data_IF_119152993205
#
_entry.id   IF_119152993205
#
_cell.length_a   1.000
_cell.length_b   1.000
_cell.length_c   1.000
_cell.angle_alpha   90.00
_cell.angle_beta   90.00
_cell.angle_gamma   90.00
#
_symmetry.space_group_name_H-M   'P 1'
#
loop_
_entity.id
_entity.type
_entity.pdbx_description
1 polymer ?
#
# COMPACT_ATOMS: atom_id res chain seq x y z
N UNK A 1 2.43 -3.68 -25.94
CA UNK A 1 2.24 -4.00 -24.74
C UNK A 1 3.25 -5.51 -24.45
N UNK A 2 4.17 -5.76 -23.54
CA UNK A 2 4.36 -7.04 -23.23
C UNK A 2 3.82 -7.41 -23.10
N UNK A 3 3.13 -8.47 -22.36
CA UNK A 3 1.80 -9.12 -21.54
C UNK A 3 2.56 -9.60 -20.28
N UNK A 4 1.83 -9.16 -19.61
CA UNK A 4 2.07 -9.05 -18.04
C UNK A 4 2.42 -10.36 -17.59
N UNK A 5 3.13 -10.53 -16.66
CA UNK A 5 3.65 -12.06 -16.15
C UNK A 5 2.29 -12.55 -15.46
N UNK A 6 2.02 -13.73 -15.54
CA UNK A 6 1.10 -14.72 -14.94
C UNK A 6 1.25 -14.00 -13.77
N UNK A 7 0.54 -13.27 -12.81
CA UNK A 7 0.27 -12.92 -11.51
C UNK A 7 -0.65 -14.01 -11.12
N UNK A 8 0.44 -14.76 -9.80
CA UNK A 8 -0.11 -15.37 -8.74
C UNK A 8 -1.09 -14.60 -8.56
N UNK A 9 -2.16 -15.46 -7.48
CA UNK A 9 -3.10 -15.30 -6.77
C UNK A 9 -2.98 -14.57 -5.47
N UNK A 10 -1.97 -14.73 -4.93
CA UNK A 10 -1.28 -13.56 -3.69
C UNK A 10 -0.70 -12.56 -4.06
N UNK A 11 0.33 -12.26 -5.28
CA UNK A 11 0.90 -11.35 -5.75
C UNK A 11 -0.37 -10.56 -5.59
N UNK A 12 -1.42 -10.82 -6.68
CA UNK A 12 -2.88 -9.89 -7.30
C UNK A 12 -3.37 -9.33 -6.14
N UNK A 13 -3.78 -10.30 -5.10
CA UNK A 13 -4.00 -9.99 -3.84
C UNK A 13 -3.43 -8.52 -3.09
N UNK A 14 -2.42 -8.98 -3.14
CA UNK A 14 -1.31 -7.65 -2.14
C UNK A 14 -1.05 -6.55 -3.03
N UNK A 15 -0.70 -6.51 -4.41
CA UNK A 15 -1.33 -5.11 -5.06
C UNK A 15 -2.79 -4.34 -5.22
N UNK A 16 -3.64 -5.24 -5.22
CA UNK A 16 -4.75 -4.87 -4.89
C UNK A 16 -5.35 -3.90 -3.20
N UNK A 17 -4.76 -5.15 -2.37
CA UNK A 17 -4.94 -4.43 -1.38
C UNK A 17 -4.02 -2.85 -1.11
N UNK A 18 -3.10 -3.18 -1.61
CA UNK A 18 -2.00 -1.67 -1.28
C UNK A 18 -2.36 -0.80 -2.13
N UNK A 19 -2.57 -0.75 -3.74
CA UNK A 19 -3.96 0.04 -4.68
C UNK A 19 -5.17 0.68 -3.55
N UNK A 20 -5.74 -0.02 -2.92
CA UNK A 20 -7.02 0.35 -2.08
C UNK A 20 -6.44 1.05 -0.66
N UNK A 21 -5.60 0.60 -0.29
CA UNK A 21 -4.88 1.24 1.28
C UNK A 21 -4.33 2.49 0.89
N UNK A 22 -3.58 2.67 -0.18
CA UNK A 22 -3.23 4.15 -0.58
C UNK A 22 -3.89 5.11 -0.69
N UNK A 23 -5.75 4.48 -1.27
CA UNK A 23 -6.09 5.99 -1.40
C UNK A 23 -7.12 6.10 -0.39
N UNK A 24 -6.62 5.81 1.02
CA UNK A 24 -6.74 6.02 2.32
C UNK A 24 -5.51 6.42 3.07
N UNK A 25 -4.97 6.78 2.07
CA UNK A 25 -3.72 7.70 2.34
C UNK A 25 -3.74 8.85 3.12
N UNK A 26 -2.95 9.30 4.56
CA UNK A 26 -3.40 10.82 4.97
C UNK A 26 -1.80 11.49 4.45
N UNK A 27 -2.52 12.85 4.15
CA UNK A 27 -1.85 13.85 3.83
C UNK A 27 -1.47 15.20 4.35
N UNK A 28 -0.22 15.24 4.96
CA UNK A 28 -0.34 16.63 5.11
C UNK A 28 -0.13 17.95 4.41
N UNK A 29 -0.86 18.62 4.96
CA UNK A 29 -1.36 20.53 3.85
C UNK A 29 -0.17 21.28 5.22
N UNK A 30 0.46 21.96 4.23
CA UNK A 30 1.81 23.30 4.99
C UNK A 30 1.23 24.08 3.63
N UNK A 31 2.31 25.10 4.09
CA UNK A 31 2.40 26.35 3.23
C UNK A 31 3.06 26.39 2.30
N UNK A 32 4.17 24.68 1.82
CA UNK A 32 4.81 24.74 1.04
C UNK A 32 4.16 23.56 0.25
N UNK A 33 2.73 23.17 0.14
CA UNK A 33 2.25 22.29 -0.28
C UNK A 33 1.30 21.05 0.45
N UNK A 34 1.10 20.56 -0.26
CA UNK A 34 0.40 19.03 0.11
C UNK A 34 1.36 17.29 0.04
N UNK A 35 1.93 17.11 0.93
CA UNK A 35 3.03 15.78 1.24
C UNK A 35 2.14 14.45 1.66
N UNK A 36 2.23 13.37 0.94
CA UNK A 36 1.37 12.04 1.11
C UNK A 36 2.51 12.18 2.47
N UNK A 37 2.03 11.02 4.15
CA UNK A 37 2.12 11.04 4.62
C UNK A 37 2.97 9.44 4.27
N UNK A 38 3.99 8.46 4.95
CA UNK A 38 4.08 7.37 5.15
C UNK A 38 2.96 6.55 5.74
N UNK A 39 2.91 5.33 5.04
CA UNK A 39 1.79 4.57 5.42
C UNK A 39 1.36 4.06 6.75
N UNK A 40 0.77 4.11 8.22
CA UNK A 40 0.78 3.34 9.32
C UNK A 40 -0.13 2.42 9.23
N UNK A 41 0.41 1.03 9.70
CA UNK A 41 -0.56 -0.17 10.66
C UNK A 41 -2.11 0.10 10.64
N UNK A 42 -2.75 1.44 11.22
CA UNK A 42 -3.74 1.70 11.09
C UNK A 42 -4.67 1.76 9.44
N UNK A 43 -4.07 2.68 9.03
CA UNK A 43 -4.50 2.28 7.36
C UNK A 43 -4.58 0.85 7.10
N UNK A 44 -3.52 -0.27 7.16
CA UNK A 44 -4.34 -1.63 7.07
C UNK A 44 -5.25 -2.13 7.94
N UNK A 45 -4.92 -1.99 8.95
CA UNK A 45 -5.49 -2.54 9.91
C UNK A 45 -7.32 -2.36 9.32
N UNK A 46 -7.73 -0.86 9.45
CA UNK A 46 -9.04 -0.29 8.85
C UNK A 46 -9.62 -1.05 7.59
N UNK A 47 -8.61 -1.42 6.67
CA UNK A 47 -8.96 -1.98 5.95
C UNK A 47 -9.41 -3.71 5.93
N UNK A 48 -8.08 -4.38 6.41
CA UNK A 48 -8.20 -5.75 6.62
C UNK A 48 -9.44 -6.10 7.78
N UNK A 49 -9.88 -5.16 8.38
CA UNK A 49 -11.31 -5.75 9.25
C UNK A 49 -12.64 -5.32 8.29
N UNK A 50 -12.90 -4.59 6.94
CA UNK A 50 -13.77 -5.43 6.41
C UNK A 50 -13.65 -6.35 5.18
N UNK A 51 -12.08 -6.47 4.97
CA UNK A 51 -11.85 -7.37 3.97
C UNK A 51 -11.00 -8.43 4.35
N UNK A 52 -11.04 -9.32 5.39
CA UNK A 52 -10.12 -9.99 6.07
C UNK A 52 -9.08 -10.91 5.09
N UNK A 53 -8.28 -11.06 5.30
CA UNK A 53 -6.88 -11.24 4.53
C UNK A 53 -6.53 -12.94 4.67
N UNK A 54 -6.43 -13.85 3.43
CA UNK A 54 -6.16 -15.32 3.76
C UNK A 54 -4.68 -15.43 4.14
N UNK A 55 -3.56 -14.21 4.63
CA UNK A 55 -2.53 -14.38 4.85
C UNK A 55 -2.01 -13.95 6.22
N UNK A 56 -0.76 -14.01 6.51
CA UNK A 56 -0.86 -13.67 8.25
C UNK A 56 -0.72 -12.23 8.04
N UNK A 57 -1.15 -11.70 9.21
CA UNK A 57 -1.19 -9.96 9.64
C UNK A 57 0.27 -9.37 9.20
N UNK A 58 1.50 -10.12 10.07
CA UNK A 58 2.76 -10.15 9.61
C UNK A 58 3.43 -9.32 8.17
N UNK A 59 2.99 -10.46 7.55
CA UNK A 59 3.50 -10.51 6.27
C UNK A 59 2.54 -9.65 5.52
N UNK A 60 1.53 -9.35 5.61
CA UNK A 60 0.84 -8.42 5.07
C UNK A 60 1.54 -7.55 5.38
N UNK A 61 1.47 -6.16 6.33
CA UNK A 61 2.38 -5.19 7.21
C UNK A 61 3.45 -5.36 6.14
N UNK A 62 4.67 -5.95 6.52
CA UNK A 62 5.79 -6.43 5.89
C UNK A 62 5.80 -5.64 4.27
N UNK A 63 5.11 -6.14 3.36
CA UNK A 63 4.65 -6.10 1.84
C UNK A 63 4.17 -4.65 1.46
N UNK A 64 3.30 -4.31 2.76
CA UNK A 64 2.72 -3.14 2.45
C UNK A 64 3.35 -2.11 2.71
N UNK A 65 4.61 -1.85 4.02
CA UNK A 65 5.42 -1.21 3.94
C UNK A 65 6.70 -1.15 3.08
N UNK A 66 7.23 -1.94 2.18
CA UNK A 66 8.06 -2.25 1.38
C UNK A 66 7.45 -1.46 0.31
N UNK A 67 6.06 -1.69 0.02
CA UNK A 67 5.67 -0.99 -1.64
C UNK A 67 5.55 0.36 -1.56
N UNK A 68 5.29 1.01 0.25
CA UNK A 68 5.14 1.75 0.81
C UNK A 68 6.37 3.07 0.27
N UNK A 69 7.38 2.28 1.27
CA UNK A 69 8.94 2.69 0.70
C UNK A 69 9.20 3.10 -0.82
N UNK A 70 9.20 1.70 -1.35
CA UNK A 70 9.42 2.13 -3.01
C UNK A 70 8.92 3.32 -3.79
N UNK A 71 7.71 3.25 -3.10
CA UNK A 71 6.58 4.67 -3.65
C UNK A 71 6.94 6.09 -3.23
N UNK A 72 7.60 5.88 -1.79
CA UNK A 72 7.94 7.46 -1.40
C UNK A 72 9.29 7.39 -1.96
N UNK A 73 9.97 6.42 -2.37
CA UNK A 73 11.41 6.90 -2.73
C UNK A 73 11.25 7.60 -4.28
N UNK A 74 10.23 6.94 -5.03
CA UNK A 74 10.10 7.39 -6.68
C UNK A 74 9.25 8.72 -6.67
N UNK A 75 8.72 9.46 -5.69
CA UNK A 75 8.66 10.68 -4.98
C UNK A 75 10.02 11.88 -5.48
N UNK A 76 11.21 11.48 -4.63
CA UNK A 76 12.26 12.33 -4.44
C UNK A 76 13.03 12.53 -5.82
N UNK A 77 12.82 12.13 -7.00
CA UNK A 77 13.45 12.28 -8.09
C UNK A 77 12.72 13.30 -8.81
#
# INVERSE_FOLDING_TARGET
MPDEPPNDPITAYLLNLFRNICRGRRFASSMAGVFPLPLAAREISDWLESHPSPLAREEVDDVMFALDAVCMVSEED
#
